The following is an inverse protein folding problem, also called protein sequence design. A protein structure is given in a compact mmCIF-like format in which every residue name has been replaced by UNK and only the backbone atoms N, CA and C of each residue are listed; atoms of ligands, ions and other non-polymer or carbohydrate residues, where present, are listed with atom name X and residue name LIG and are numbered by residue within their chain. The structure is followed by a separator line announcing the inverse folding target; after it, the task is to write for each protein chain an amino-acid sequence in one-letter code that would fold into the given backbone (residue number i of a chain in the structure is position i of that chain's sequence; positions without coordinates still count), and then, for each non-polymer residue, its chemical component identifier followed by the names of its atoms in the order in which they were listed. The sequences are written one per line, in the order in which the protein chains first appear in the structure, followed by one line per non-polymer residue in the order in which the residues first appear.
data_IF_759445139914
#
_entry.id   IF_759445139914
#
_cell.length_a   1.000
_cell.length_b   1.000
_cell.length_c   1.000
_cell.angle_alpha   90.00
_cell.angle_beta   90.00
_cell.angle_gamma   90.00
#
_symmetry.space_group_name_H-M   'P 1'
#
loop_
_entity.id
_entity.type
_entity.pdbx_description
1 polymer ?
#
# COMPACT_ATOMS: atom_id res chain seq x y z
N UNK A 1 -74.42 -17.35 31.36
CA UNK A 1 -75.16 -16.50 32.09
C UNK A 1 -74.40 -15.22 32.00
N UNK A 2 -75.07 -13.84 31.54
CA UNK A 2 -75.05 -12.49 31.91
C UNK A 2 -73.88 -12.21 31.95
N UNK A 3 -73.10 -10.97 31.13
CA UNK A 3 -74.02 -9.79 30.76
C UNK A 3 -72.75 -8.84 31.83
N UNK A 4 -72.40 -7.53 30.93
CA UNK A 4 -72.88 -6.01 31.79
C UNK A 4 -71.50 -5.38 30.55
N UNK A 5 -71.80 -4.98 29.78
CA UNK A 5 -71.39 -3.78 29.39
C UNK A 5 -71.58 -2.50 30.23
N UNK A 6 -70.36 -1.44 29.45
CA UNK A 6 -70.68 -0.04 29.56
C UNK A 6 -68.87 0.74 29.24
N UNK A 7 -69.21 1.34 28.27
CA UNK A 7 -69.10 2.04 27.41
C UNK A 7 -68.89 3.71 28.28
N UNK A 8 -67.32 3.61 27.18
CA UNK A 8 -67.30 5.40 26.55
C UNK A 8 -66.58 6.36 28.20
N UNK A 9 -65.55 7.14 27.47
CA UNK A 9 -66.09 8.41 27.14
C UNK A 9 -64.51 8.92 26.86
N UNK A 10 -64.38 9.74 25.43
CA UNK A 10 -63.10 10.48 25.18
C UNK A 10 -62.34 11.19 26.09
N UNK A 11 -61.09 11.46 25.57
CA UNK A 11 -60.21 12.48 26.02
C UNK A 11 -59.10 12.50 24.58
N UNK A 12 -59.27 12.95 24.01
CA UNK A 12 -58.46 13.14 22.78
C UNK A 12 -57.77 14.24 23.46
N UNK A 13 -56.36 14.03 23.99
CA UNK A 13 -54.93 14.87 24.35
C UNK A 13 -54.36 14.72 22.71
N UNK A 14 -54.07 15.72 22.17
CA UNK A 14 -53.38 15.90 21.23
C UNK A 14 -51.89 16.66 21.38
N UNK A 15 -50.90 15.53 21.49
CA UNK A 15 -49.52 15.48 21.31
C UNK A 15 -48.87 15.96 20.36
N UNK A 16 -48.14 16.99 20.42
CA UNK A 16 -47.62 17.79 18.87
C UNK A 16 -46.51 16.39 18.74
N UNK A 17 -45.55 16.13 17.35
CA UNK A 17 -44.76 15.65 17.49
C UNK A 17 -43.56 16.56 18.06
N UNK A 18 -42.60 15.55 18.71
CA UNK A 18 -41.69 16.37 19.31
C UNK A 18 -40.53 15.65 18.37
N UNK A 19 -39.95 16.62 17.10
CA UNK A 19 -38.88 16.41 16.68
C UNK A 19 -37.57 15.30 17.41
N UNK A 20 -37.62 14.15 17.08
CA UNK A 20 -36.34 13.80 17.57
C UNK A 20 -35.56 14.29 16.57
N UNK A 21 -34.50 15.10 16.88
CA UNK A 21 -33.37 15.15 16.11
C UNK A 21 -32.39 14.18 16.54
N UNK A 22 -32.56 13.32 15.00
CA UNK A 22 -31.69 11.79 15.43
C UNK A 22 -30.35 12.70 15.88
N UNK A 23 -29.47 12.45 17.33
CA UNK A 23 -28.17 12.65 17.30
C UNK A 23 -27.38 11.26 16.41
N UNK A 24 -27.11 11.55 14.89
CA UNK A 24 -26.27 11.15 14.20
C UNK A 24 -24.50 11.41 14.66
N UNK A 25 -24.64 11.38 15.57
CA UNK A 25 -23.60 11.16 16.32
C UNK A 25 -22.73 9.84 15.90
N UNK A 26 -22.90 8.83 14.98
CA UNK A 26 -22.05 7.88 15.20
C UNK A 26 -20.30 8.18 15.47
N UNK A 27 -19.56 8.17 16.73
CA UNK A 27 -17.93 7.72 16.60
C UNK A 27 -17.81 6.91 15.91
N UNK A 28 -17.29 6.95 14.21
CA UNK A 28 -17.03 6.40 13.47
C UNK A 28 -15.34 6.37 14.27
N UNK A 29 -15.03 4.79 14.63
CA UNK A 29 -13.83 4.52 14.63
C UNK A 29 -12.54 4.68 13.61
N UNK A 30 -11.57 5.91 13.88
CA UNK A 30 -10.78 6.09 12.19
C UNK A 30 -10.66 4.87 11.64
N UNK A 31 -10.84 5.06 10.50
CA UNK A 31 -10.33 3.55 9.79
C UNK A 31 -8.89 3.63 9.41
N UNK A 32 -8.11 2.99 10.11
CA UNK A 32 -6.72 2.42 10.14
C UNK A 32 -6.25 1.94 8.51
N UNK A 33 -6.97 1.36 8.28
CA UNK A 33 -6.94 1.05 6.61
C UNK A 33 -7.57 1.92 5.59
N UNK A 34 -7.33 2.59 4.54
CA UNK A 34 -7.97 3.03 3.45
C UNK A 34 -7.90 3.16 2.20
N UNK A 35 -9.21 2.75 1.08
CA UNK A 35 -9.16 2.07 -0.29
C UNK A 35 -9.20 3.24 -0.97
N UNK A 36 -8.46 3.43 -1.87
CA UNK A 36 -8.66 4.72 -2.39
C UNK A 36 -8.47 4.63 -4.23
N UNK A 37 -9.47 5.26 -4.95
CA UNK A 37 -9.72 5.15 -6.12
C UNK A 37 -8.74 6.14 -6.93
N UNK A 38 -7.72 7.49 -6.24
CA UNK A 38 -6.92 8.46 -7.54
C UNK A 38 -5.83 8.40 -6.92
N UNK A 39 -4.44 8.49 -7.30
CA UNK A 39 -3.17 8.61 -6.77
C UNK A 39 -3.68 9.76 -5.48
N UNK A 40 -3.97 11.10 -5.58
CA UNK A 40 -4.22 12.14 -5.01
C UNK A 40 -4.70 11.77 -3.74
N UNK A 41 -5.35 10.71 -3.55
CA UNK A 41 -5.88 10.62 -1.94
C UNK A 41 -4.64 9.38 -1.23
N UNK A 42 -3.66 9.43 -2.10
CA UNK A 42 -2.31 8.65 -1.12
C UNK A 42 -2.26 9.54 0.15
N UNK A 43 -2.12 11.19 0.10
CA UNK A 43 -2.26 12.18 0.72
C UNK A 43 -2.59 11.46 2.18
N UNK A 44 -4.20 11.02 2.09
CA UNK A 44 -4.68 10.09 3.21
C UNK A 44 -3.65 9.58 4.47
N UNK A 45 -2.66 9.38 4.29
CA UNK A 45 -1.50 8.40 5.35
C UNK A 45 -0.98 9.37 6.17
N UNK A 46 -1.39 11.17 5.52
CA UNK A 46 -1.08 12.10 6.62
C UNK A 46 -1.90 11.92 7.82
N UNK A 47 -3.09 11.63 8.21
CA UNK A 47 -3.66 11.49 8.88
C UNK A 47 -3.25 10.65 9.90
N UNK A 48 -3.27 11.23 11.18
CA UNK A 48 -2.80 10.19 12.38
C UNK A 48 -3.21 8.89 12.63
N UNK A 49 -4.86 8.42 12.25
CA UNK A 49 -4.99 7.73 12.50
C UNK A 49 -4.99 6.55 11.14
N UNK A 50 -4.77 6.88 10.37
CA UNK A 50 -4.79 5.94 9.38
C UNK A 50 -3.38 5.37 9.05
N UNK A 51 -3.06 4.18 8.52
CA UNK A 51 -2.02 3.29 9.20
C UNK A 51 -1.75 2.49 7.93
N UNK A 52 -2.96 2.91 6.95
CA UNK A 52 -2.51 1.96 5.51
C UNK A 52 -3.55 2.82 4.68
N UNK A 53 -3.03 3.04 3.61
CA UNK A 53 -3.43 3.41 2.18
C UNK A 53 -3.50 2.55 0.88
N UNK A 54 -4.72 1.80 0.61
CA UNK A 54 -4.35 1.56 -0.61
C UNK A 54 -5.02 2.09 -2.00
N UNK A 55 -4.27 2.29 -3.35
CA UNK A 55 -4.42 2.79 -4.16
C UNK A 55 -5.11 1.55 -5.30
N UNK A 56 -6.00 1.34 -5.25
CA UNK A 56 -6.62 0.45 -6.37
C UNK A 56 -6.35 0.76 -7.73
N UNK A 57 -5.71 -0.02 -8.63
CA UNK A 57 -5.26 0.66 -10.38
C UNK A 57 -5.33 -0.68 -10.77
N UNK A 58 -5.02 -0.55 -12.19
CA UNK A 58 -4.81 -1.46 -13.04
C UNK A 58 -4.07 -1.27 -14.66
N UNK A 59 -2.95 -1.99 -15.24
CA UNK A 59 -2.62 -1.52 -16.14
C UNK A 59 -3.24 -2.58 -17.32
N UNK A 60 -2.37 -1.56 -18.41
CA UNK A 60 -3.03 -2.33 -19.73
C UNK A 60 -2.64 -3.70 -19.70
N UNK A 61 -3.62 -4.94 -20.26
CA UNK A 61 -3.49 -6.13 -20.23
C UNK A 61 -2.07 -6.77 -20.70
N UNK A 62 -1.45 -5.91 -22.03
CA UNK A 62 -0.36 -5.96 -23.15
C UNK A 62 0.88 -5.70 -21.67
N UNK A 63 0.71 -4.94 -20.70
CA UNK A 63 1.94 -4.38 -19.97
C UNK A 63 2.05 -5.70 -19.33
N UNK A 64 1.36 -6.60 -18.54
CA UNK A 64 1.12 -7.66 -17.82
C UNK A 64 2.04 -8.76 -18.78
N UNK A 65 1.44 -8.56 -20.05
CA UNK A 65 1.86 -10.25 -20.82
C UNK A 65 3.51 -10.11 -21.00
N UNK A 66 3.75 -8.53 -21.51
CA UNK A 66 5.16 -7.84 -21.75
C UNK A 66 6.32 -8.18 -20.64
N UNK A 67 6.19 -8.18 -19.23
CA UNK A 67 6.92 -8.05 -17.94
C UNK A 67 7.22 -9.73 -18.25
N UNK A 68 5.91 -10.56 -18.32
CA UNK A 68 5.83 -12.15 -18.26
C UNK A 68 6.80 -12.99 -19.05
N UNK A 69 6.99 -11.77 -20.46
CA UNK A 69 8.16 -12.43 -21.25
C UNK A 69 9.51 -12.09 -21.34
N UNK A 70 9.30 -11.14 -20.47
CA UNK A 70 11.37 -10.81 -20.23
C UNK A 70 11.41 -11.85 -19.50
N UNK A 71 12.84 -12.11 -20.22
CA UNK A 71 14.03 -12.87 -18.79
C UNK A 71 14.32 -12.26 -17.99
N UNK A 72 14.66 -13.33 -16.94
CA UNK A 72 14.76 -12.75 -15.66
C UNK A 72 15.99 -11.88 -15.28
N UNK A 73 16.87 -12.08 -15.97
CA UNK A 73 17.76 -11.06 -16.30
C UNK A 73 17.69 -9.61 -16.54
N UNK A 74 16.68 -9.53 -17.61
CA UNK A 74 15.81 -8.26 -18.02
C UNK A 74 15.27 -7.58 -17.44
N UNK A 75 14.90 -8.36 -16.11
CA UNK A 75 14.09 -7.35 -15.29
C UNK A 75 15.06 -6.29 -14.27
N UNK A 76 14.75 -5.32 -14.59
CA UNK A 76 15.82 -4.40 -13.62
C UNK A 76 16.07 -4.69 -12.22
N UNK A 77 17.07 -4.20 -11.27
CA UNK A 77 17.40 -5.00 -9.54
C UNK A 77 18.31 -3.68 -9.33
N UNK A 78 17.89 -2.75 -8.80
CA UNK A 78 18.42 -1.42 -8.40
C UNK A 78 17.88 -0.81 -6.90
N UNK A 79 18.86 -0.55 -6.42
CA UNK A 79 18.63 0.54 -5.30
C UNK A 79 19.56 2.08 -5.52
N UNK A 80 18.74 3.04 -5.17
CA UNK A 80 19.28 4.47 -5.57
C UNK A 80 18.48 5.79 -4.35
N UNK A 81 19.67 6.15 -3.59
CA UNK A 81 19.42 7.45 -2.97
C UNK A 81 19.23 8.47 -4.32
N UNK A 82 17.68 9.28 -4.90
CA UNK A 82 17.92 10.08 -5.56
C UNK A 82 16.95 11.19 -5.89
N UNK A 83 17.22 12.45 -6.36
CA UNK A 83 16.04 13.04 -6.50
C UNK A 83 15.18 13.03 -7.39
N UNK A 84 13.58 13.06 -7.03
CA UNK A 84 12.82 12.82 -8.40
C UNK A 84 13.26 13.16 -9.28
N UNK A 85 13.67 14.49 -9.79
CA UNK A 85 14.16 14.66 -10.86
C UNK A 85 14.88 14.44 -12.53
N UNK A 86 15.82 13.46 -11.25
CA UNK A 86 17.03 12.69 -11.97
C UNK A 86 16.78 11.00 -12.10
N UNK A 87 15.58 10.82 -11.87
CA UNK A 87 15.02 9.60 -11.37
C UNK A 87 15.29 8.52 -13.18
N UNK A 88 14.38 9.46 -13.79
CA UNK A 88 13.51 9.05 -15.53
C UNK A 88 15.02 8.61 -16.04
N UNK A 89 16.11 9.94 -16.18
CA UNK A 89 17.34 9.42 -16.80
C UNK A 89 18.34 8.11 -15.95
N UNK A 90 18.15 8.28 -14.87
CA UNK A 90 18.64 7.15 -13.98
C UNK A 90 18.15 5.38 -14.43
N UNK A 91 17.02 5.29 -14.66
CA UNK A 91 16.03 4.21 -14.90
C UNK A 91 16.21 3.75 -16.20
N UNK A 92 16.26 4.89 -17.05
CA UNK A 92 16.87 4.61 -18.67
C UNK A 92 18.36 3.87 -19.13
N UNK A 93 19.45 4.21 -18.28
CA UNK A 93 20.37 3.93 -18.22
C UNK A 93 20.42 2.60 -17.63
N UNK A 94 19.82 2.58 -16.66
CA UNK A 94 19.82 0.86 -15.69
C UNK A 94 19.35 0.02 -16.86
N UNK A 95 18.20 0.20 -17.37
CA UNK A 95 17.30 -0.20 -18.17
C UNK A 95 18.22 -0.87 -19.53
N UNK A 96 19.19 -0.12 -19.87
CA UNK A 96 20.01 0.01 -21.25
C UNK A 96 21.07 -1.25 -20.72
N UNK A 97 21.28 -0.98 -19.92
CA UNK A 97 22.81 -1.77 -19.08
C UNK A 97 21.88 -2.88 -18.63
N UNK A 98 20.77 -3.23 -18.31
CA UNK A 98 20.42 -4.50 -18.03
C UNK A 98 19.95 -5.65 -19.23
N UNK A 99 19.70 -4.59 -20.80
CA UNK A 99 19.14 -5.12 -22.16
C UNK A 99 17.62 -5.14 -21.84
N UNK A 100 17.19 -4.59 -20.99
CA UNK A 100 15.79 -4.36 -21.71
C UNK A 100 15.43 -3.11 -22.53
N UNK A 101 14.91 -3.73 -23.86
CA UNK A 101 15.18 -3.02 -25.09
C UNK A 101 13.95 -1.81 -24.71
N UNK A 102 14.22 -0.69 -25.01
CA UNK A 102 13.58 0.62 -25.20
C UNK A 102 11.92 0.16 -26.08
N UNK A 103 10.77 0.98 -25.65
CA UNK A 103 9.95 0.80 -26.06
C UNK A 103 8.66 1.24 -25.33
N UNK A 104 7.53 1.11 -25.49
CA UNK A 104 6.35 1.50 -24.60
C UNK A 104 6.04 1.17 -23.34
N UNK A 105 6.41 -0.45 -23.86
CA UNK A 105 5.55 -0.57 -22.11
C UNK A 105 7.12 -0.40 -21.08
N UNK A 106 8.07 -0.10 -21.61
CA UNK A 106 9.31 0.08 -20.81
C UNK A 106 9.21 1.51 -20.44
N UNK A 107 8.79 1.91 -21.61
CA UNK A 107 8.57 3.85 -21.11
C UNK A 107 7.37 3.76 -20.30
N UNK A 108 6.17 3.08 -20.21
CA UNK A 108 5.29 2.83 -19.17
C UNK A 108 5.69 2.54 -17.85
N UNK A 109 6.81 1.76 -17.91
CA UNK A 109 6.80 1.28 -16.32
C UNK A 109 7.45 2.46 -16.10
N UNK A 110 8.97 3.06 -16.46
CA UNK A 110 9.68 3.82 -16.14
C UNK A 110 8.70 5.30 -15.92
N UNK A 111 7.70 5.96 -16.41
CA UNK A 111 6.99 6.52 -16.54
C UNK A 111 5.60 6.49 -14.95
N UNK A 112 5.28 5.33 -14.72
CA UNK A 112 4.95 4.89 -13.35
C UNK A 112 5.94 5.05 -12.15
N UNK A 113 6.79 4.70 -12.29
CA UNK A 113 8.07 4.63 -11.48
C UNK A 113 8.31 5.85 -11.16
N UNK A 114 8.49 7.12 -12.13
CA UNK A 114 8.70 8.62 -11.95
C UNK A 114 7.45 8.81 -11.22
N UNK A 115 6.21 8.95 -11.38
CA UNK A 115 5.17 9.26 -10.97
C UNK A 115 5.20 8.94 -9.23
N UNK A 116 5.06 7.53 -8.97
CA UNK A 116 5.49 7.39 -7.80
C UNK A 116 6.14 8.17 -6.90
N UNK A 117 7.51 7.99 -7.77
CA UNK A 117 8.41 8.77 -6.73
C UNK A 117 8.06 10.24 -6.43
N UNK A 118 7.36 11.25 -7.43
CA UNK A 118 7.01 12.17 -7.55
C UNK A 118 6.38 12.33 -6.02
N UNK A 119 4.90 11.40 -6.24
CA UNK A 119 3.84 11.42 -5.53
C UNK A 119 4.09 10.93 -3.77
N UNK A 120 5.72 10.28 -3.70
CA UNK A 120 6.07 9.89 -2.40
C UNK A 120 6.61 11.05 -1.93
N UNK A 121 7.80 11.96 -2.68
CA UNK A 121 8.27 12.75 -2.15
C UNK A 121 7.65 14.12 -1.78
N UNK A 122 6.23 14.34 -2.32
CA UNK A 122 5.35 15.16 -2.03
C UNK A 122 4.89 14.78 -0.71
N UNK A 123 4.01 13.96 -0.64
CA UNK A 123 3.78 13.29 0.82
C UNK A 123 4.91 13.48 1.86
N UNK A 124 6.12 12.70 1.92
CA UNK A 124 6.66 12.87 3.05
C UNK A 124 7.89 13.93 2.89
N UNK A 125 7.35 15.25 1.88
CA UNK A 125 8.61 16.52 2.04
C UNK A 125 9.62 16.18 1.82
N UNK A 126 10.03 15.16 1.41
CA UNK A 126 11.55 14.25 0.95
C UNK A 126 12.32 14.78 -0.25
N UNK A 127 13.31 15.53 -0.34
CA UNK A 127 14.21 16.19 -1.65
C UNK A 127 15.03 14.91 -2.05
N UNK A 128 14.71 13.86 -1.12
CA UNK A 128 15.01 12.70 -1.74
C UNK A 128 14.77 11.54 -1.84
N UNK A 129 14.73 10.38 -2.20
CA UNK A 129 13.97 9.79 -2.05
C UNK A 129 15.32 7.51 -2.47
N UNK A 130 14.43 7.34 -1.26
CA UNK A 130 15.59 5.93 -1.53
C UNK A 130 14.21 4.68 -2.36
N UNK A 131 15.07 4.86 -3.14
CA UNK A 131 14.50 4.17 -4.81
C UNK A 131 14.63 2.50 -4.19
N UNK A 132 14.00 1.73 -4.44
CA UNK A 132 14.74 0.58 -4.65
C UNK A 132 13.14 -0.13 -5.48
N UNK A 133 13.49 -0.79 -6.59
CA UNK A 133 13.26 -1.80 -7.77
C UNK A 133 14.12 -2.92 -7.84
N UNK A 134 13.41 -4.37 -7.17
CA UNK A 134 13.93 -5.40 -6.59
C UNK A 134 13.38 -6.85 -7.47
N UNK A 135 13.80 -7.58 -7.93
CA UNK A 135 13.75 -8.95 -8.42
C UNK A 135 14.16 -9.63 -7.52
N UNK A 136 12.94 -10.19 -7.26
CA UNK A 136 13.16 -10.90 -6.34
C UNK A 136 12.68 -12.50 -6.52
N UNK A 137 13.66 -13.49 -6.20
CA UNK A 137 13.21 -14.71 -6.62
C UNK A 137 13.23 -15.94 -5.57
N UNK A 138 13.51 -15.09 -4.41
CA UNK A 138 13.68 -16.15 -2.91
C UNK A 138 12.96 -16.00 -1.53
N UNK A 139 12.60 -16.32 -0.32
CA UNK A 139 12.27 -15.43 0.78
C UNK A 139 12.49 -14.26 1.32
N UNK A 140 12.94 -13.36 0.71
CA UNK A 140 12.87 -11.97 1.82
C UNK A 140 11.72 -11.67 1.93
N UNK A 141 11.69 -11.49 3.53
CA UNK A 141 11.02 -10.69 4.55
C UNK A 141 10.14 -11.56 4.34
N UNK A 142 10.01 -12.87 4.37
CA UNK A 142 8.82 -13.59 4.32
C UNK A 142 8.37 -14.19 5.84
N UNK A 143 8.68 -13.20 6.92
CA UNK A 143 8.35 -13.49 7.88
C UNK A 143 6.96 -12.42 8.35
N UNK A 144 5.99 -12.26 8.96
CA UNK A 144 5.66 -11.22 9.20
C UNK A 144 6.21 -10.21 10.22
N UNK A 145 6.43 -8.84 9.78
CA UNK A 145 7.16 -7.64 10.44
C UNK A 145 6.46 -6.36 10.13
N UNK A 146 6.62 -5.65 11.06
CA UNK A 146 6.73 -3.93 10.62
C UNK A 146 8.06 -3.57 10.07
N UNK A 147 7.86 -2.42 9.25
CA UNK A 147 8.97 -1.29 9.23
C UNK A 147 9.68 -0.72 10.09
N UNK A 148 10.68 -0.63 10.15
CA UNK A 148 11.51 0.36 10.86
C UNK A 148 12.07 1.74 10.15
N UNK A 149 10.61 2.29 9.73
CA UNK A 149 10.54 3.05 8.81
C UNK A 149 9.55 4.12 9.20
N UNK A 150 9.30 5.38 9.23
CA UNK A 150 8.19 6.38 8.97
C UNK A 150 7.30 6.23 8.33
N UNK A 151 7.50 5.95 6.79
CA UNK A 151 6.73 5.72 5.72
C UNK A 151 7.18 4.86 4.99
N UNK A 152 6.56 4.07 4.38
CA UNK A 152 6.72 3.31 2.67
C UNK A 152 5.76 3.03 2.30
N UNK A 153 5.98 3.34 0.64
CA UNK A 153 5.17 2.93 -0.16
C UNK A 153 5.86 1.98 -1.05
N UNK A 154 4.76 0.99 -1.50
CA UNK A 154 5.39 -0.06 -2.38
C UNK A 154 4.29 -0.84 -3.49
N UNK A 155 4.60 -0.77 -4.66
CA UNK A 155 3.68 -1.72 -5.41
C UNK A 155 4.40 -3.21 -6.30
N UNK A 156 4.06 -3.95 -6.29
CA UNK A 156 4.97 -5.35 -7.48
C UNK A 156 3.52 -5.12 -8.70
N UNK A 157 4.73 -5.05 -9.70
CA UNK A 157 4.60 -4.97 -11.28
C UNK A 157 4.44 -6.67 -11.17
N UNK A 158 5.34 -7.35 -11.17
CA UNK A 158 5.10 -8.57 -11.38
C UNK A 158 5.14 -9.87 -11.00
N UNK A 159 4.29 -11.50 -10.34
CA UNK A 159 4.70 -12.15 -9.86
C UNK A 159 3.48 -12.36 -8.09
N UNK A 160 3.93 -12.70 -7.22
CA UNK A 160 3.28 -12.70 -5.80
C UNK A 160 3.03 -11.50 -4.98
N UNK A 161 2.15 -10.82 -4.96
CA UNK A 161 1.94 -9.56 -4.25
C UNK A 161 2.59 -9.19 -2.37
N UNK A 162 2.57 -8.37 -2.02
CA UNK A 162 2.76 -8.51 -0.79
C UNK A 162 1.44 -8.66 0.07
N UNK A 163 1.59 -9.62 0.99
CA UNK A 163 0.84 -10.23 2.47
C UNK A 163 0.88 -9.27 3.48
N UNK A 164 -0.49 -8.80 3.88
CA UNK A 164 -0.48 -7.72 5.21
C UNK A 164 -2.08 -7.97 5.90
N UNK A 165 -1.96 -7.79 7.06
CA UNK A 165 -2.95 -8.05 8.44
C UNK A 165 -3.67 -7.33 8.96
N UNK A 166 -5.13 -7.01 8.84
CA UNK A 166 -5.42 -5.66 9.58
C UNK A 166 -4.95 -5.45 11.01
N UNK A 167 -4.91 -4.23 11.54
CA UNK A 167 -4.34 -3.99 12.32
C UNK A 167 -5.23 -4.85 13.72
N UNK A 168 -6.38 -5.44 13.68
CA UNK A 168 -6.44 -6.00 15.02
C UNK A 168 -6.00 -7.43 14.94
N UNK A 169 -5.38 -7.92 13.83
CA UNK A 169 -4.74 -9.39 14.42
C UNK A 169 -3.27 -8.87 14.00
N UNK A 170 -2.46 -7.83 14.53
CA UNK A 170 -1.31 -7.93 13.93
C UNK A 170 -0.60 -8.48 15.04
N UNK A 171 -0.85 -8.39 16.69
CA UNK A 171 -0.54 -9.03 17.57
C UNK A 171 -0.37 -10.52 17.25
N UNK A 172 -1.55 -10.94 17.15
CA UNK A 172 -1.27 -12.31 16.60
C UNK A 172 -0.57 -13.17 15.37
N UNK A 173 -0.54 -11.86 14.49
CA UNK A 173 0.30 -12.79 13.20
C UNK A 173 1.80 -12.70 13.84
N UNK A 174 2.04 -11.39 14.49
CA UNK A 174 3.86 -11.32 14.99
C UNK A 174 4.12 -12.10 15.44
N UNK A 175 3.22 -12.94 16.43
CA UNK A 175 3.77 -13.89 17.62
C UNK A 175 3.28 -15.27 16.97
N UNK A 176 2.65 -15.95 16.19
CA UNK A 176 2.36 -17.18 15.69
C UNK A 176 3.26 -17.18 14.16
N UNK A 177 3.69 -16.30 13.46
CA UNK A 177 4.31 -16.37 12.52
C UNK A 177 3.75 -16.91 11.24
N UNK A 178 4.04 -18.24 11.00
CA UNK A 178 4.11 -19.38 10.27
C UNK A 178 2.73 -20.65 10.87
N UNK A 179 2.47 -20.01 11.69
CA UNK A 179 1.59 -20.73 12.86
C UNK A 179 0.60 -19.93 12.58
N UNK A 180 0.04 -18.91 11.98
CA UNK A 180 -0.88 -17.74 12.10
C UNK A 180 -2.05 -18.20 11.18
N UNK A 181 -3.20 -18.75 11.35
CA UNK A 181 -4.11 -18.80 10.60
C UNK A 181 -5.37 -17.84 11.22
N UNK A 182 -5.44 -16.79 10.96
CA UNK A 182 -6.60 -15.30 10.75
C UNK A 182 -6.21 -15.20 9.65
N UNK A 183 -7.21 -13.94 9.44
CA UNK A 183 -7.17 -13.58 7.73
C UNK A 183 -6.01 -12.96 7.41
N UNK A 184 -5.53 -13.28 6.14
CA UNK A 184 -4.17 -12.47 5.72
C UNK A 184 -4.99 -11.88 3.90
N UNK A 185 -5.09 -10.46 4.49
CA UNK A 185 -4.99 -9.90 2.63
C UNK A 185 -3.82 -9.58 2.06
N UNK A 186 -4.18 -9.54 0.51
CA UNK A 186 -3.45 -8.94 -0.64
C UNK A 186 -3.67 -7.79 -1.23
N UNK A 187 -2.61 -7.30 -1.49
CA UNK A 187 -2.53 -6.18 -2.36
C UNK A 187 -2.60 -6.92 -3.52
N UNK A 188 -3.53 -6.58 -4.29
CA UNK A 188 -3.74 -7.01 -6.07
C UNK A 188 -2.54 -6.32 -6.94
N UNK A 189 -1.97 -6.75 -8.06
CA UNK A 189 -0.94 -6.68 -8.75
C UNK A 189 -1.21 -4.95 -9.19
N UNK A 190 -0.23 -4.14 -8.81
CA UNK A 190 -0.26 -2.99 -9.69
C UNK A 190 -0.86 -1.76 -8.24
N UNK A 191 -1.65 -2.36 -7.49
CA UNK A 191 -2.23 -1.32 -6.00
C UNK A 191 -0.82 -0.89 -5.30
N UNK A 192 -1.04 0.23 -5.66
CA UNK A 192 0.27 1.05 -4.67
C UNK A 192 -0.43 0.94 -3.03
N UNK A 193 0.38 0.46 -2.30
CA UNK A 193 0.11 0.70 -0.82
C UNK A 193 1.39 1.38 -0.60
N UNK A 194 0.88 2.79 0.80
CA UNK A 194 1.31 3.79 1.57
C UNK A 194 1.05 3.43 3.46
N UNK A 195 2.07 3.47 3.86
CA UNK A 195 1.89 2.76 5.28
C UNK A 195 3.34 3.51 6.45
N UNK A 196 2.52 3.64 7.20
CA UNK A 196 3.01 3.57 8.40
C UNK A 196 4.06 2.41 8.56
N UNK A 197 5.16 3.11 9.42
CA UNK A 197 6.29 2.22 9.82
C UNK A 197 5.97 1.83 11.56
N UNK A 198 6.94 1.30 12.18
CA UNK A 198 7.37 1.34 13.45
C UNK A 198 7.69 2.67 14.20
N UNK A 199 8.56 3.46 13.53
CA UNK A 199 9.25 4.38 13.71
C UNK A 199 8.46 5.53 14.78
N UNK A 200 7.17 5.63 13.77
CA UNK A 200 5.39 6.21 14.37
C UNK A 200 5.14 5.93 15.61
N UNK A 201 5.24 5.20 16.31
CA UNK A 201 5.15 4.50 17.72
C UNK A 201 5.22 2.87 17.79
N UNK A 202 5.61 2.69 18.87
CA UNK A 202 5.77 0.94 19.55
C UNK A 202 4.62 0.38 18.33
N UNK A 203 3.55 0.65 18.48
CA UNK A 203 2.37 -0.36 18.44
C UNK A 203 2.02 -0.08 17.35
N UNK A 204 2.46 0.94 16.74
CA UNK A 204 1.57 1.53 15.03
C UNK A 204 2.74 1.10 13.82
N UNK A 205 1.90 0.77 12.66
CA UNK A 205 2.33 0.23 11.69
C UNK A 205 2.14 -0.97 11.40
N UNK A 206 1.65 -0.98 9.91
CA UNK A 206 0.54 -2.58 9.32
C UNK A 206 1.80 -3.67 9.53
N UNK A 207 1.47 -4.65 9.94
CA UNK A 207 1.72 -5.89 9.70
C UNK A 207 2.34 -6.72 8.46
N UNK A 208 3.33 -6.68 7.58
CA UNK A 208 2.90 -7.41 6.45
C UNK A 208 4.16 -8.68 6.35
N UNK A 209 3.78 -8.60 5.07
CA UNK A 209 5.18 -9.83 4.36
C UNK A 209 5.47 -9.93 3.54
N UNK A 210 6.89 -10.46 2.50
CA UNK A 210 6.65 -10.60 1.46
C UNK A 210 5.71 -12.63 1.54
N UNK A 211 5.33 -12.70 0.25
CA UNK A 211 5.16 -14.23 0.02
C UNK A 211 6.09 -15.35 -0.03
N UNK A 212 6.56 -16.28 0.62
CA UNK A 212 7.61 -17.42 0.44
C UNK A 212 7.40 -17.71 -0.84
N UNK A 213 8.86 -17.89 -2.00
CA UNK A 213 8.58 -17.96 -3.35
C UNK A 213 9.75 -19.14 -3.88
N UNK A 214 10.62 -19.08 -2.79
CA UNK A 214 12.09 -20.01 -3.00
C UNK A 214 11.43 -21.50 -3.21
N UNK A 215 12.01 -21.93 -4.31
CA UNK A 215 11.55 -23.17 -5.21
C UNK A 215 10.30 -23.08 -5.65
N UNK A 216 9.34 -21.85 -6.00
CA UNK A 216 8.15 -22.10 -6.63
C UNK A 216 7.86 -21.68 -8.16
N UNK A 217 9.70 -21.34 -8.46
CA UNK A 217 9.78 -20.66 -9.93
C UNK A 217 9.31 -19.53 -10.16
N UNK A 218 8.40 -18.77 -9.18
CA UNK A 218 7.89 -17.55 -9.38
C UNK A 218 9.40 -16.28 -9.28
N UNK A 219 9.34 -15.27 -9.70
CA UNK A 219 9.63 -14.30 -10.18
C UNK A 219 8.77 -12.73 -9.75
N UNK A 220 9.33 -12.16 -8.51
CA UNK A 220 8.65 -10.56 -8.13
C UNK A 220 9.44 -9.55 -8.93
N UNK A 221 9.07 -8.69 -8.91
CA UNK A 221 9.13 -7.84 -9.41
C UNK A 221 8.57 -6.24 -8.48
N UNK A 222 9.50 -5.64 -7.10
CA UNK A 222 8.66 -4.87 -6.45
C UNK A 222 9.59 -3.90 -6.75
N UNK A 223 8.70 -2.41 -6.20
CA UNK A 223 9.40 -1.10 -5.89
C UNK A 223 9.06 -0.90 -5.01
N UNK A 224 9.84 -0.44 -3.96
CA UNK A 224 9.83 0.21 -2.90
C UNK A 224 10.37 1.42 -2.60
N UNK A 225 9.70 2.54 -2.00
CA UNK A 225 9.88 3.69 -1.57
C UNK A 225 10.18 4.13 -0.15
N UNK A 226 11.26 4.59 -0.10
CA UNK A 226 11.20 5.32 1.31
C UNK A 226 12.19 6.44 1.62
N UNK A 227 11.90 7.54 2.45
CA UNK A 227 12.75 8.38 3.37
C UNK A 227 14.22 7.95 3.13
N UNK A 228 15.21 8.79 3.27
CA UNK A 228 16.27 8.98 3.22
C UNK A 228 16.84 8.56 4.87
N UNK A 229 17.76 7.30 5.01
CA UNK A 229 18.03 7.08 6.34
C UNK A 229 19.52 6.87 6.40
N UNK A 230 19.80 6.52 7.73
CA UNK A 230 21.61 5.66 7.77
C UNK A 230 22.11 4.78 6.81
N UNK A 231 20.80 4.14 6.48
CA UNK A 231 21.33 2.31 5.44
C UNK A 231 21.08 2.95 4.38
N UNK A 232 20.34 4.08 3.78
CA UNK A 232 20.44 4.47 2.43
C UNK A 232 21.69 4.21 1.52
N UNK A 233 21.86 4.23 0.20
CA UNK A 233 22.65 4.25 -0.51
C UNK A 233 23.51 5.95 -0.12
N UNK A 234 24.31 6.03 -0.75
CA UNK A 234 24.73 7.25 -1.14
C UNK A 234 24.57 8.06 -2.21
N UNK A 235 23.62 9.14 -1.83
CA UNK A 235 22.89 9.68 -2.86
C UNK A 235 23.85 10.12 -4.29
N UNK A 236 22.70 10.14 -5.12
CA UNK A 236 23.38 10.22 -6.77
C UNK A 236 22.86 11.61 -6.91
N UNK A 237 23.75 12.65 -6.99
CA UNK A 237 23.61 14.14 -7.59
C UNK A 237 24.90 14.48 -8.86
N UNK A 238 24.55 14.86 -9.63
CA UNK A 238 24.96 15.45 -10.73
C UNK A 238 26.30 14.77 -11.61
N UNK A 239 26.47 13.21 -11.80
CA UNK A 239 27.27 13.26 -12.61
C UNK A 239 26.53 11.73 -13.21
N UNK A 240 25.48 12.31 -14.05
CA UNK A 240 24.86 11.58 -14.66
C UNK A 240 24.76 12.35 -16.78
#
# INVERSE_FOLDING_TARGET
MACGDRLMTFIQKIISPQEHEAFDGANKVPEKVRIIATRNDLAAIADPATELVIWERSFPLNFQAWLTQLDASQLPSLRVLIKPADLRRFLELQMDNGGMVAGDMRDLLIGDIEDLVFAYASITKSDLVDVRLERINHNACWKFHRDFVERRMLTTYLGPTTEWVHPQHATQAMCQQKCFKGPIENLALYDVAIFKGSCTGSTSGIVHRSPPIAGTGCTRLLLSLNEQSEISPDSRSEHL
#
